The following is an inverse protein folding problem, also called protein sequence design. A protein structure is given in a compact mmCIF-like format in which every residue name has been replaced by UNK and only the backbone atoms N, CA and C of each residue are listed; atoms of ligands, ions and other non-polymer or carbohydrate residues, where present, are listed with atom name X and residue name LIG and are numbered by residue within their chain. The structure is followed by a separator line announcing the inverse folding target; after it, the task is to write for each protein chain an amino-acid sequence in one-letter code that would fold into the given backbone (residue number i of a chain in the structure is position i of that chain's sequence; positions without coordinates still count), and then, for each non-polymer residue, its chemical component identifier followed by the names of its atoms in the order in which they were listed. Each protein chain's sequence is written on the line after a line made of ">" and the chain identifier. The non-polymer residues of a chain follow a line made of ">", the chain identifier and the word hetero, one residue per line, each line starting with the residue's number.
data_IF_951133397961
#
_entry.id   IF_951133397961
#
_cell.length_a   1.000
_cell.length_b   1.000
_cell.length_c   1.000
_cell.angle_alpha   90.00
_cell.angle_beta   90.00
_cell.angle_gamma   90.00
#
_symmetry.space_group_name_H-M   'P 1'
#
loop_
_entity.id
_entity.type
_entity.pdbx_description
1 polymer ?
#
# COMPACT_ATOMS: atom_id res chain seq x y z
N UNK A 1 28.10 62.06 -91.96
CA UNK A 1 27.05 62.04 -91.00
C UNK A 1 27.03 60.64 -90.77
N UNK A 2 26.92 59.49 -91.77
CA UNK A 2 26.83 58.40 -91.76
C UNK A 2 27.41 57.23 -91.01
N UNK A 3 28.71 57.49 -90.76
CA UNK A 3 29.96 56.73 -89.57
C UNK A 3 29.41 57.19 -88.45
N UNK A 4 28.83 58.53 -88.07
CA UNK A 4 28.91 58.44 -86.60
C UNK A 4 27.35 57.64 -86.16
N UNK A 5 26.33 57.35 -86.62
CA UNK A 5 25.16 57.38 -86.25
C UNK A 5 25.46 55.50 -86.41
N UNK A 6 26.25 54.41 -86.89
CA UNK A 6 26.38 53.31 -86.67
C UNK A 6 27.45 53.09 -85.44
N UNK A 7 28.77 54.32 -85.18
CA UNK A 7 28.92 53.99 -83.52
C UNK A 7 28.39 54.03 -82.58
N UNK A 8 26.88 54.81 -82.75
CA UNK A 8 26.38 55.19 -81.46
C UNK A 8 25.27 53.86 -81.14
N UNK A 9 25.08 53.23 -82.45
CA UNK A 9 24.02 52.16 -82.17
C UNK A 9 24.66 50.82 -81.88
N UNK A 10 25.87 50.90 -82.25
CA UNK A 10 26.76 49.63 -81.58
C UNK A 10 27.17 49.76 -79.90
N UNK A 11 27.67 51.03 -79.61
CA UNK A 11 27.69 51.31 -77.97
C UNK A 11 26.11 50.89 -77.41
N UNK A 12 25.02 51.35 -77.71
CA UNK A 12 23.98 50.99 -77.24
C UNK A 12 23.80 49.64 -76.78
N UNK A 13 23.98 48.91 -78.14
CA UNK A 13 23.96 47.66 -78.37
C UNK A 13 24.82 46.63 -77.06
N UNK A 14 26.34 47.05 -77.38
CA UNK A 14 27.00 46.30 -75.59
C UNK A 14 26.46 46.90 -74.21
N UNK A 15 25.83 48.17 -74.79
CA UNK A 15 25.17 48.58 -73.11
C UNK A 15 23.96 47.47 -72.93
N UNK A 16 22.85 47.59 -73.50
CA UNK A 16 21.95 46.25 -73.83
C UNK A 16 22.32 44.94 -73.49
N UNK A 17 23.19 44.60 -74.28
CA UNK A 17 23.66 43.29 -73.98
C UNK A 17 24.56 42.88 -72.10
N UNK A 18 25.37 43.94 -72.02
CA UNK A 18 25.51 44.56 -70.32
C UNK A 18 24.91 43.85 -69.23
N UNK A 19 23.23 45.19 -69.63
CA UNK A 19 22.28 45.21 -68.72
C UNK A 19 21.78 43.52 -68.59
N UNK A 20 21.77 42.87 -69.66
CA UNK A 20 20.92 41.90 -69.84
C UNK A 20 22.30 40.38 -69.40
N UNK A 21 23.15 40.71 -69.47
CA UNK A 21 24.20 39.69 -68.44
C UNK A 21 23.81 40.08 -66.87
N UNK A 22 23.85 40.79 -66.45
CA UNK A 22 24.02 41.27 -65.33
C UNK A 22 22.80 41.30 -64.54
N UNK A 23 21.29 41.09 -65.57
CA UNK A 23 20.05 40.67 -64.88
C UNK A 23 19.74 39.35 -65.04
N UNK A 24 20.76 38.45 -65.53
CA UNK A 24 20.52 37.40 -65.54
C UNK A 24 21.52 36.50 -64.44
N UNK A 25 22.59 37.14 -63.96
CA UNK A 25 23.40 36.95 -63.24
C UNK A 25 23.12 37.07 -61.71
N UNK A 26 22.42 38.44 -61.66
CA UNK A 26 21.32 38.26 -60.49
C UNK A 26 20.37 37.50 -60.11
N UNK A 27 19.71 37.28 -61.09
CA UNK A 27 18.33 36.22 -61.17
C UNK A 27 18.74 34.82 -60.57
N UNK A 28 20.02 34.34 -61.35
CA UNK A 28 20.72 32.98 -61.18
C UNK A 28 20.91 33.29 -59.62
N UNK A 29 22.22 33.97 -59.05
CA UNK A 29 22.55 33.79 -57.76
C UNK A 29 21.19 33.75 -56.42
N UNK A 30 20.39 34.88 -56.92
CA UNK A 30 19.29 34.76 -55.87
C UNK A 30 18.17 33.37 -56.03
N UNK A 31 18.43 32.43 -57.55
CA UNK A 31 17.72 31.15 -57.29
C UNK A 31 18.89 29.94 -56.61
N UNK A 32 20.13 30.08 -56.55
CA UNK A 32 20.94 29.51 -55.62
C UNK A 32 20.85 29.56 -54.05
N UNK A 33 20.39 30.57 -53.76
CA UNK A 33 20.04 31.08 -52.34
C UNK A 33 18.74 29.56 -51.77
N UNK A 34 17.43 30.48 -52.70
CA UNK A 34 16.05 29.81 -52.53
C UNK A 34 16.57 28.01 -52.11
N UNK A 35 17.10 28.05 -53.38
CA UNK A 35 17.57 26.42 -53.44
C UNK A 35 17.82 25.67 -52.14
N UNK A 36 19.16 26.44 -51.37
CA UNK A 36 19.77 25.64 -50.47
C UNK A 36 18.62 25.47 -49.06
N UNK A 37 17.89 26.69 -48.93
CA UNK A 37 16.70 26.89 -47.90
C UNK A 37 15.73 25.74 -48.01
N UNK A 38 15.52 25.38 -49.26
CA UNK A 38 14.36 24.63 -49.92
C UNK A 38 14.87 23.01 -49.29
N UNK A 39 16.04 22.98 -49.40
CA UNK A 39 16.88 21.60 -49.08
C UNK A 39 16.58 21.55 -47.60
N UNK A 40 17.37 22.40 -47.23
CA UNK A 40 17.43 22.52 -45.67
C UNK A 40 15.89 22.20 -44.85
N UNK A 41 14.77 22.82 -45.46
CA UNK A 41 13.59 22.75 -45.34
C UNK A 41 12.91 21.05 -45.48
N UNK A 42 13.28 20.99 -46.73
CA UNK A 42 13.17 19.34 -46.62
C UNK A 42 13.94 18.40 -45.94
N UNK A 43 15.10 18.73 -45.48
CA UNK A 43 15.66 17.52 -44.22
C UNK A 43 15.24 18.18 -43.19
N UNK A 44 15.09 19.37 -42.71
CA UNK A 44 14.20 19.40 -41.43
C UNK A 44 12.24 18.61 -41.14
N UNK A 45 11.83 18.85 -42.23
CA UNK A 45 10.29 17.94 -42.48
C UNK A 45 10.93 16.51 -42.40
N UNK A 46 11.80 15.93 -43.29
CA UNK A 46 11.97 14.35 -42.66
C UNK A 46 12.59 14.06 -41.39
N UNK A 47 13.21 15.11 -40.61
CA UNK A 47 13.80 14.59 -39.71
C UNK A 47 12.58 14.71 -38.55
N UNK A 48 11.48 15.57 -39.35
CA UNK A 48 10.89 15.59 -38.20
C UNK A 48 9.37 14.81 -38.10
N UNK A 49 9.06 14.47 -39.67
CA UNK A 49 8.54 13.13 -39.42
C UNK A 49 9.03 12.01 -39.22
N UNK A 50 10.43 11.53 -38.86
CA UNK A 50 11.01 10.37 -38.01
C UNK A 50 11.08 10.43 -36.72
N UNK A 51 10.69 11.86 -36.56
CA UNK A 51 10.59 11.67 -34.79
C UNK A 51 9.59 11.70 -34.72
N UNK A 52 8.31 12.16 -35.29
CA UNK A 52 6.98 11.76 -35.20
C UNK A 52 6.53 9.90 -35.00
N UNK A 53 7.66 9.49 -36.14
CA UNK A 53 7.36 7.73 -36.49
C UNK A 53 7.81 7.20 -35.11
N UNK A 54 8.86 7.61 -34.37
CA UNK A 54 9.87 7.14 -33.37
C UNK A 54 8.86 7.43 -32.26
N UNK A 55 8.21 8.70 -32.04
CA UNK A 55 7.47 8.51 -30.73
C UNK A 55 6.21 7.91 -30.97
N UNK A 56 5.39 7.54 -32.08
CA UNK A 56 4.23 6.84 -31.95
C UNK A 56 4.44 5.71 -32.27
N UNK A 57 5.82 5.14 -32.60
CA UNK A 57 5.83 3.59 -32.22
C UNK A 57 6.33 3.46 -30.54
N UNK A 58 6.79 4.47 -30.04
CA UNK A 58 7.01 4.74 -28.32
C UNK A 58 5.87 4.30 -27.90
N UNK A 59 4.91 5.38 -27.77
CA UNK A 59 3.75 5.11 -27.41
C UNK A 59 2.64 3.92 -27.85
N UNK A 60 2.71 3.45 -29.00
CA UNK A 60 2.25 1.64 -28.87
C UNK A 60 2.89 0.89 -28.70
N UNK A 61 4.22 0.98 -28.29
CA UNK A 61 4.82 -0.34 -27.38
C UNK A 61 4.42 0.14 -25.64
N UNK A 62 4.37 1.43 -25.43
CA UNK A 62 3.78 1.55 -24.00
C UNK A 62 2.50 1.41 -23.81
N UNK A 63 1.55 1.52 -24.77
CA UNK A 63 0.24 1.24 -24.58
C UNK A 63 0.09 -0.59 -24.53
N UNK A 64 1.08 -1.23 -25.44
CA UNK A 64 0.65 -2.40 -25.31
C UNK A 64 1.39 -3.17 -24.13
N UNK A 65 2.46 -2.81 -23.77
CA UNK A 65 2.41 -2.90 -22.54
C UNK A 65 1.51 -2.75 -21.18
N UNK A 66 1.19 -1.67 -21.59
CA UNK A 66 0.21 -1.28 -20.17
C UNK A 66 -1.02 -2.10 -19.97
N UNK A 67 -1.22 -2.21 -21.79
CA UNK A 67 -2.63 -3.38 -21.55
C UNK A 67 -2.27 -4.72 -21.40
N UNK A 68 -0.52 -5.37 -21.52
CA UNK A 68 -0.46 -6.52 -21.25
C UNK A 68 -0.64 -6.43 -19.84
N UNK A 69 0.28 -5.65 -18.97
CA UNK A 69 0.39 -5.96 -17.47
C UNK A 69 -0.88 -5.30 -16.75
N UNK A 70 -2.50 -4.78 -17.40
CA UNK A 70 -3.93 -4.75 -16.90
C UNK A 70 -4.15 -5.95 -17.07
N UNK A 71 -4.17 -6.96 -18.07
CA UNK A 71 -4.81 -8.24 -18.19
C UNK A 71 -3.78 -9.22 -17.15
N UNK A 72 -2.55 -9.02 -17.27
CA UNK A 72 -1.96 -10.40 -16.31
C UNK A 72 -2.43 -10.08 -14.87
N UNK A 73 -2.77 -7.94 -14.45
CA UNK A 73 -2.95 -7.93 -13.05
C UNK A 73 -4.48 -8.66 -12.71
N UNK A 74 -4.90 -8.62 -13.80
CA UNK A 74 -6.85 -8.92 -13.96
C UNK A 74 -6.75 -10.21 -13.92
N UNK A 75 -6.00 -11.49 -14.12
CA UNK A 75 -6.22 -12.53 -13.93
C UNK A 75 -5.34 -13.25 -12.47
N UNK A 76 -4.23 -12.31 -12.03
CA UNK A 76 -3.76 -12.62 -10.77
C UNK A 76 -4.49 -12.38 -9.81
N UNK A 77 -5.93 -10.99 -9.89
CA UNK A 77 -6.84 -11.12 -8.83
C UNK A 77 -8.04 -11.91 -9.48
N UNK A 78 -8.29 -12.74 -10.54
CA UNK A 78 -8.81 -13.41 -10.52
C UNK A 78 -8.66 -14.98 -9.71
N UNK A 79 -7.39 -15.15 -9.89
CA UNK A 79 -6.78 -16.27 -9.32
C UNK A 79 -6.51 -16.19 -7.46
N UNK A 80 -6.40 -15.10 -6.82
CA UNK A 80 -6.08 -14.90 -5.58
C UNK A 80 -7.53 -14.65 -4.69
N UNK A 81 -8.98 -14.09 -5.99
CA UNK A 81 -10.49 -14.36 -5.30
C UNK A 81 -10.42 -15.69 -5.22
N UNK A 82 -10.15 -16.40 -6.22
CA UNK A 82 -10.31 -18.31 -6.37
C UNK A 82 -9.68 -18.73 -4.73
N UNK A 83 -8.44 -18.35 -4.95
CA UNK A 83 -7.73 -19.08 -4.01
C UNK A 83 -8.57 -18.58 -2.02
N UNK A 84 -8.78 -17.16 -2.26
CA UNK A 84 -9.53 -16.66 -0.76
C UNK A 84 -11.01 -17.31 -0.63
N UNK A 85 -11.69 -17.63 -1.57
CA UNK A 85 -12.86 -18.76 -1.36
C UNK A 85 -12.48 -19.91 -1.22
N UNK A 86 -11.77 -20.71 -1.76
CA UNK A 86 -11.19 -21.83 -1.46
C UNK A 86 -10.89 -21.77 0.00
N UNK A 87 -9.71 -21.03 0.44
CA UNK A 87 -9.42 -20.98 1.84
C UNK A 87 -10.63 -20.34 2.79
N UNK A 88 -11.28 -19.73 2.85
CA UNK A 88 -12.92 -19.66 3.62
C UNK A 88 -13.62 -20.49 3.45
N UNK A 89 -13.84 -21.54 2.41
CA UNK A 89 -14.38 -23.19 2.71
C UNK A 89 -13.63 -23.58 3.65
N UNK A 90 -12.58 -23.91 3.45
CA UNK A 90 -11.55 -24.88 4.67
C UNK A 90 -11.98 -24.30 5.98
N UNK A 91 -11.62 -23.01 6.26
CA UNK A 91 -11.70 -22.61 7.49
C UNK A 91 -13.37 -22.96 7.91
N UNK A 92 -14.29 -22.62 6.65
CA UNK A 92 -15.13 -22.91 7.80
C UNK A 92 -15.78 -24.43 8.06
N UNK A 93 -14.99 -25.24 7.11
CA UNK A 93 -15.02 -26.65 7.62
C UNK A 93 -14.29 -26.87 9.25
N UNK A 94 -13.14 -26.56 9.00
CA UNK A 94 -12.19 -26.54 10.01
C UNK A 94 -12.58 -25.86 11.64
N UNK A 95 -13.80 -24.98 11.49
CA UNK A 95 -14.56 -24.30 12.50
C UNK A 95 -15.45 -25.26 12.98
N UNK A 96 -16.30 -26.17 11.79
CA UNK A 96 -17.40 -27.00 12.18
C UNK A 96 -16.99 -27.96 12.89
N UNK A 97 -15.82 -28.84 12.22
CA UNK A 97 -14.88 -30.04 12.97
C UNK A 97 -14.64 -29.63 14.51
N UNK A 98 -14.15 -28.34 14.62
CA UNK A 98 -13.98 -27.57 15.94
C UNK A 98 -14.91 -27.90 16.91
N UNK A 99 -16.35 -27.25 15.91
CA UNK A 99 -17.26 -27.01 17.28
C UNK A 99 -18.04 -29.00 17.53
N UNK A 100 -17.70 -29.35 16.06
CA UNK A 100 -18.54 -30.93 16.75
C UNK A 100 -17.59 -31.46 17.70
N UNK A 101 -16.15 -31.05 17.72
CA UNK A 101 -15.08 -32.02 18.34
C UNK A 101 -15.59 -31.14 19.92
N UNK A 102 -16.03 -30.40 20.58
CA UNK A 102 -16.13 -29.22 21.80
C UNK A 102 -17.14 -29.71 22.35
N UNK A 103 -18.75 -30.22 21.20
CA UNK A 103 -19.71 -30.76 21.49
C UNK A 103 -19.41 -31.96 22.21
N UNK A 104 -18.57 -33.06 21.65
CA UNK A 104 -18.18 -34.30 22.16
C UNK A 104 -17.21 -34.38 23.02
N UNK A 105 -16.44 -33.32 23.62
CA UNK A 105 -15.81 -33.05 24.76
C UNK A 105 -16.70 -33.01 26.05
N UNK A 106 -17.37 -32.14 25.56
CA UNK A 106 -18.91 -31.49 26.43
C UNK A 106 -19.55 -32.85 27.15
N UNK A 107 -19.73 -33.60 26.66
CA UNK A 107 -20.14 -35.06 26.30
C UNK A 107 -20.02 -35.27 27.57
N UNK A 108 -18.19 -35.90 27.11
CA UNK A 108 -17.18 -36.92 27.45
C UNK A 108 -17.50 -36.22 29.35
N UNK A 109 -16.95 -35.04 29.37
CA UNK A 109 -17.53 -34.46 30.75
C UNK A 109 -18.22 -34.42 31.64
N UNK A 110 -19.24 -34.60 30.54
CA UNK A 110 -20.87 -34.77 31.40
C UNK A 110 -20.70 -35.76 31.62
N UNK A 111 -20.29 -37.35 31.15
CA UNK A 111 -20.50 -38.66 31.50
C UNK A 111 -19.22 -38.60 32.56
N UNK A 112 -18.35 -38.31 32.91
CA UNK A 112 -17.50 -38.28 33.98
C UNK A 112 -18.17 -37.95 34.79
N UNK A 113 -18.30 -36.58 34.79
CA UNK A 113 -19.38 -35.97 36.39
C UNK A 113 -20.25 -36.92 36.63
N UNK A 114 -21.19 -37.60 35.67
CA UNK A 114 -22.20 -38.48 36.33
C UNK A 114 -21.61 -39.46 36.96
N UNK A 115 -20.34 -40.48 36.36
CA UNK A 115 -19.91 -41.76 36.87
C UNK A 115 -19.10 -41.15 37.97
N UNK A 116 -18.77 -39.73 38.54
CA UNK A 116 -17.88 -39.18 39.75
C UNK A 116 -18.88 -38.97 41.05
N UNK A 117 -20.52 -38.43 40.42
CA UNK A 117 -21.37 -37.93 41.21
C UNK A 117 -21.86 -39.92 41.80
N UNK A 118 -21.79 -40.85 40.92
CA UNK A 118 -22.26 -41.78 41.20
C UNK A 118 -21.19 -42.81 42.20
N UNK A 119 -20.14 -42.28 42.22
CA UNK A 119 -18.70 -42.74 43.11
C UNK A 119 -19.04 -42.21 44.40
N UNK A 120 -19.29 -40.49 44.34
CA UNK A 120 -19.48 -39.90 45.97
C UNK A 120 -21.00 -40.17 46.56
N UNK A 121 -21.78 -40.49 45.92
CA UNK A 121 -23.07 -40.79 46.43
C UNK A 121 -23.02 -42.21 47.66
N UNK A 122 -21.56 -43.25 46.89
CA UNK A 122 -21.24 -44.26 47.49
C UNK A 122 -20.67 -43.96 48.55
N UNK A 123 -19.82 -43.28 48.68
CA UNK A 123 -18.40 -42.48 49.44
C UNK A 123 -19.06 -41.58 50.79
N UNK A 124 -20.85 -40.98 50.80
CA UNK A 124 -20.52 -40.04 52.10
C UNK A 124 -20.24 -40.58 53.20
N UNK A 125 -19.47 -40.92 54.15
CA UNK A 125 -19.40 -40.18 55.33
C UNK A 125 -18.34 -38.96 55.53
N UNK A 126 -18.54 -38.15 56.33
CA UNK A 126 -18.04 -36.96 57.05
C UNK A 126 -16.36 -36.69 57.21
N UNK A 127 -16.04 -35.44 57.16
CA UNK A 127 -14.40 -35.78 56.19
C UNK A 127 -13.06 -35.03 57.53
N UNK A 128 -12.11 -34.94 56.70
CA UNK A 128 -11.20 -34.38 57.47
C UNK A 128 -10.00 -33.23 56.63
N UNK A 129 -10.12 -31.91 57.03
CA UNK A 129 -9.06 -30.83 56.26
C UNK A 129 -7.95 -31.11 55.88
N UNK A 130 -7.45 -30.67 55.33
CA UNK A 130 -6.60 -29.60 54.77
C UNK A 130 -5.54 -29.04 53.70
N UNK A 131 -5.80 -27.76 53.31
CA UNK A 131 -5.04 -27.31 52.01
C UNK A 131 -3.61 -26.66 52.81
N UNK A 132 -2.67 -26.88 51.82
CA UNK A 132 -2.79 -25.86 51.09
C UNK A 132 -1.61 -25.54 49.61
N UNK A 133 -1.80 -24.83 49.15
CA UNK A 133 -0.96 -24.16 47.66
C UNK A 133 -0.48 -24.49 46.36
N UNK A 134 -1.23 -23.62 45.35
CA UNK A 134 -1.55 -23.49 43.94
C UNK A 134 -1.66 -21.98 43.76
N UNK A 135 -1.07 -20.79 43.80
CA UNK A 135 -0.99 -19.54 43.40
C UNK A 135 -1.07 -19.32 42.02
N UNK A 136 -1.12 -20.21 41.13
CA UNK A 136 -1.30 -20.57 39.59
C UNK A 136 -3.06 -20.63 39.42
N UNK A 137 -3.95 -21.25 40.27
CA UNK A 137 -5.05 -21.30 39.73
C UNK A 137 -6.10 -20.38 40.41
N UNK A 138 -5.64 -18.96 40.35
CA UNK A 138 -6.29 -18.28 40.98
C UNK A 138 -7.13 -16.94 40.27
N UNK A 139 -6.56 -17.41 38.52
CA UNK A 139 -7.06 -16.12 37.82
C UNK A 139 -7.99 -16.69 36.96
N UNK A 140 -8.68 -17.64 37.28
CA UNK A 140 -10.24 -18.49 36.16
C UNK A 140 -11.53 -17.95 37.22
N UNK A 141 -11.66 -16.57 36.94
CA UNK A 141 -12.06 -15.51 37.79
C UNK A 141 -12.78 -15.01 36.83
N UNK A 142 -13.13 -15.18 35.32
CA UNK A 142 -14.24 -14.75 34.67
C UNK A 142 -13.54 -14.08 33.20
N UNK A 143 -14.20 -14.66 32.35
CA UNK A 143 -14.26 -14.89 31.03
C UNK A 143 -13.25 -15.82 30.29
N UNK A 144 -13.70 -16.02 28.97
CA UNK A 144 -12.36 -16.69 28.19
C UNK A 144 -11.78 -15.45 27.32
N UNK A 145 -10.83 -15.27 27.58
CA UNK A 145 -9.98 -14.04 27.16
C UNK A 145 -10.07 -13.96 25.56
N UNK A 146 -9.15 -15.56 25.78
CA UNK A 146 -9.22 -16.19 23.83
C UNK A 146 -10.45 -16.05 22.97
N UNK A 147 -12.01 -16.35 23.48
CA UNK A 147 -13.19 -16.00 23.08
C UNK A 147 -13.39 -14.44 22.77
N UNK A 148 -13.33 -13.71 24.15
CA UNK A 148 -13.42 -12.25 23.78
C UNK A 148 -12.35 -11.62 22.78
N UNK A 149 -11.51 -11.73 22.97
CA UNK A 149 -10.22 -11.42 21.21
C UNK A 149 -11.16 -12.05 20.33
N UNK A 150 -11.12 -13.00 20.02
CA UNK A 150 -11.88 -13.69 18.61
C UNK A 150 -13.16 -12.99 18.43
N UNK A 151 -13.80 -12.81 19.53
CA UNK A 151 -14.94 -11.94 18.58
C UNK A 151 -14.69 -10.73 18.51
N UNK A 152 -14.21 -9.85 19.28
CA UNK A 152 -13.46 -9.00 18.73
C UNK A 152 -12.81 -8.60 17.35
N UNK A 153 -11.85 -9.49 16.88
CA UNK A 153 -11.49 -9.68 15.81
C UNK A 153 -12.71 -9.92 14.56
N UNK A 154 -13.64 -11.12 14.82
CA UNK A 154 -14.39 -11.27 14.03
C UNK A 154 -15.32 -9.63 13.97
N UNK A 155 -16.01 -8.63 14.50
CA UNK A 155 -16.69 -8.07 14.37
C UNK A 155 -15.63 -6.56 13.77
N UNK A 156 -14.36 -6.38 13.79
CA UNK A 156 -13.28 -5.68 13.04
C UNK A 156 -13.36 -6.10 12.02
N UNK A 157 -13.30 -7.00 11.32
CA UNK A 157 -13.42 -8.02 10.04
C UNK A 157 -14.65 -7.65 9.63
N UNK A 158 -15.80 -7.68 10.21
CA UNK A 158 -17.57 -7.17 9.71
C UNK A 158 -17.56 -5.79 9.30
N UNK A 159 -16.66 -5.19 9.90
CA UNK A 159 -16.95 -3.68 9.69
C UNK A 159 -17.46 -3.03 10.86
N UNK A 160 -18.14 -3.84 12.07
CA UNK A 160 -18.87 -3.31 13.38
C UNK A 160 -17.69 -2.90 14.29
N UNK A 161 -17.30 -1.19 13.83
CA UNK A 161 -16.02 -0.67 14.62
C UNK A 161 -16.55 -0.79 16.07
N UNK A 162 -17.71 0.07 16.21
CA UNK A 162 -17.92 0.41 17.34
C UNK A 162 -17.96 -0.92 18.59
N UNK A 163 -18.37 -2.26 17.70
CA UNK A 163 -18.61 -3.30 18.73
C UNK A 163 -17.36 -3.45 18.96
N UNK A 164 -16.27 -3.75 18.08
CA UNK A 164 -15.14 -4.64 18.13
C UNK A 164 -14.54 -3.67 19.39
N UNK A 165 -14.43 -1.85 18.99
CA UNK A 165 -13.96 -0.84 19.90
C UNK A 165 -13.93 -1.69 21.28
N UNK A 166 -15.00 -1.87 21.82
CA UNK A 166 -15.70 -2.10 23.40
C UNK A 166 -15.72 -3.67 23.38
N UNK A 167 -15.20 -4.50 22.60
CA UNK A 167 -14.60 -5.53 22.92
C UNK A 167 -13.17 -5.70 23.05
N UNK A 168 -12.17 -4.74 22.90
CA UNK A 168 -11.44 -4.58 22.68
C UNK A 168 -10.65 -3.61 23.68
N UNK A 169 -11.37 -2.23 24.20
CA UNK A 169 -11.18 -2.21 25.62
C UNK A 169 -11.54 -2.59 26.84
N UNK A 170 -12.67 -3.85 26.66
CA UNK A 170 -12.67 -4.66 27.39
C UNK A 170 -11.82 -5.62 27.78
N UNK A 171 -11.25 -5.80 26.72
CA UNK A 171 -10.07 -6.78 26.66
C UNK A 171 -8.93 -6.72 27.33
N UNK A 172 -8.07 -4.94 27.23
CA UNK A 172 -7.27 -4.74 27.47
C UNK A 172 -6.70 -3.78 29.02
N UNK A 173 -8.24 -3.79 29.14
CA UNK A 173 -8.53 -3.69 30.52
C UNK A 173 -9.02 -5.16 31.69
N UNK A 174 -9.47 -5.76 31.52
CA UNK A 174 -9.69 -7.03 31.84
C UNK A 174 -8.45 -7.91 32.08
N UNK A 175 -7.68 -7.95 30.66
CA UNK A 175 -6.44 -8.76 30.86
C UNK A 175 -5.45 -8.25 29.96
N UNK A 176 -4.68 -7.39 30.43
CA UNK A 176 -3.95 -6.04 30.54
C UNK A 176 -2.47 -6.58 30.64
N UNK A 177 -2.30 -7.98 31.04
CA UNK A 177 -0.99 -9.20 31.35
C UNK A 177 -0.94 -10.13 30.20
N UNK A 178 -1.90 -10.30 29.66
CA UNK A 178 -2.12 -11.24 28.53
C UNK A 178 -1.60 -11.12 27.77
N UNK A 179 -1.18 -12.60 26.77
CA UNK A 179 -0.31 -12.89 25.43
C UNK A 179 -0.96 -12.20 24.51
N UNK A 180 -2.15 -12.11 24.44
CA UNK A 180 -2.82 -10.83 23.70
C UNK A 180 -2.83 -9.87 23.86
N UNK A 181 -2.76 -9.02 24.77
CA UNK A 181 -2.80 -7.44 25.03
C UNK A 181 -2.23 -7.31 24.37
N UNK A 182 -0.74 -7.12 23.92
CA UNK A 182 -0.16 -6.62 22.62
C UNK A 182 -0.86 -6.35 21.31
N UNK A 183 -1.56 -7.57 20.99
CA UNK A 183 -2.10 -7.22 20.03
C UNK A 183 -3.83 -6.41 19.98
N UNK A 184 -3.99 -6.72 21.09
CA UNK A 184 -5.58 -6.18 21.57
C UNK A 184 -5.55 -4.45 21.53
N UNK A 185 -4.48 -4.03 22.47
CA UNK A 185 -4.23 -2.81 21.87
C UNK A 185 -3.52 -2.37 21.07
N UNK A 186 -3.15 -3.05 19.93
CA UNK A 186 -2.46 -2.88 18.45
C UNK A 186 -3.93 -2.38 17.69
N UNK A 187 -4.85 -3.05 17.71
CA UNK A 187 -6.29 -3.37 17.12
C UNK A 187 -7.39 -2.35 17.57
N UNK A 188 -7.13 -1.84 18.58
CA UNK A 188 -7.68 -1.26 19.64
C UNK A 188 -7.78 0.30 18.46
N UNK A 189 -6.26 -0.14 18.50
CA UNK A 189 -5.81 1.72 17.80
C UNK A 189 -5.79 1.91 16.42
N UNK A 190 -5.87 0.88 15.68
CA UNK A 190 -6.27 0.66 14.61
C UNK A 190 -8.02 1.12 14.60
N UNK A 191 -8.57 0.54 15.24
CA UNK A 191 -10.18 1.06 14.89
C UNK A 191 -10.25 2.74 15.00
N UNK A 192 -9.63 3.08 16.07
CA UNK A 192 -9.78 4.35 16.92
C UNK A 192 -9.03 5.35 15.31
N UNK A 193 -7.98 4.63 14.90
CA UNK A 193 -7.57 5.70 13.29
C UNK A 193 -8.96 5.14 12.36
N UNK A 194 -9.68 4.22 12.00
CA UNK A 194 -10.60 4.23 11.18
C UNK A 194 -11.50 4.99 11.48
N UNK A 195 -11.63 5.15 13.11
CA UNK A 195 -12.85 5.73 13.34
C UNK A 195 -12.71 7.33 13.27
N UNK A 196 -11.35 7.52 12.96
CA UNK A 196 -10.58 9.05 12.50
C UNK A 196 -10.66 9.71 14.04
N UNK A 197 -10.18 9.24 15.24
CA UNK A 197 -10.49 9.47 16.44
C UNK A 197 -8.53 9.65 16.30
N UNK A 198 -7.95 10.09 16.16
CA UNK A 198 -7.07 10.25 15.40
C UNK A 198 -5.59 10.80 16.63
N UNK A 199 -6.00 11.34 17.70
CA UNK A 199 -5.39 11.64 18.95
C UNK A 199 -5.53 10.56 19.93
N UNK A 200 -6.55 9.81 20.34
CA UNK A 200 -6.59 8.65 20.81
C UNK A 200 -5.75 7.40 19.99
N UNK A 201 -6.18 7.20 18.90
CA UNK A 201 -5.08 6.35 17.91
C UNK A 201 -3.96 6.32 18.32
N UNK A 202 -2.94 7.48 18.89
CA UNK A 202 -1.99 7.81 18.62
C UNK A 202 -1.33 7.08 19.97
N UNK A 203 -2.03 7.86 21.06
CA UNK A 203 -1.87 7.60 22.50
C UNK A 203 -1.99 6.18 22.25
N UNK A 204 -2.97 5.11 22.11
CA UNK A 204 -3.18 3.93 22.20
C UNK A 204 -2.19 2.77 21.46
N UNK A 205 -1.52 3.85 20.17
CA UNK A 205 -0.31 2.81 19.30
C UNK A 205 1.16 3.18 20.36
N UNK A 206 0.89 4.35 20.70
CA UNK A 206 2.48 4.82 22.05
C UNK A 206 2.27 3.62 23.02
N UNK A 207 1.10 3.70 23.70
CA UNK A 207 1.02 2.64 24.66
C UNK A 207 1.38 1.36 24.40
N UNK A 208 1.24 0.74 23.53
CA UNK A 208 1.67 -0.42 22.83
C UNK A 208 3.18 -0.93 23.12
N UNK A 209 3.78 0.90 22.49
CA UNK A 209 5.52 0.66 22.33
C UNK A 209 5.54 1.11 24.23
N UNK A 210 4.85 1.29 24.39
CA UNK A 210 5.34 1.60 26.44
C UNK A 210 5.48 0.15 27.15
N UNK A 211 4.24 -0.20 26.83
CA UNK A 211 3.58 -1.68 27.63
C UNK A 211 5.06 -2.59 27.47
N UNK A 212 4.38 -2.69 26.35
CA UNK A 212 5.42 -4.10 25.22
C UNK A 212 6.66 -4.09 24.57
N UNK A 213 7.45 -3.35 25.19
CA UNK A 213 8.58 -2.68 24.58
C UNK A 213 9.45 -3.82 23.77
N UNK A 214 9.20 -4.83 23.94
CA UNK A 214 9.71 -6.21 22.82
C UNK A 214 8.88 -7.24 22.21
N UNK A 215 7.62 -6.75 22.37
CA UNK A 215 6.79 -7.45 21.30
C UNK A 215 6.78 -7.03 19.82
N UNK A 216 6.57 -8.06 18.89
CA UNK A 216 6.41 -8.06 17.53
C UNK A 216 6.06 -6.83 17.03
N UNK A 217 4.80 -5.95 17.92
CA UNK A 217 3.81 -5.30 17.07
C UNK A 217 4.63 -3.76 17.26
N UNK A 218 5.34 -3.77 18.04
CA UNK A 218 6.09 -2.94 18.47
C UNK A 218 6.24 -1.75 17.17
N UNK A 219 7.15 -2.45 16.13
CA UNK A 219 7.44 -1.96 15.07
C UNK A 219 6.15 -1.48 13.94
N UNK A 220 5.32 -2.46 14.50
CA UNK A 220 4.29 -2.08 13.40
C UNK A 220 3.33 -0.53 14.32
N UNK A 221 3.15 -0.73 14.92
CA UNK A 221 3.02 0.17 16.31
C UNK A 221 3.28 1.76 15.61
N UNK A 222 4.80 1.28 15.97
CA UNK A 222 5.58 2.88 15.45
C UNK A 222 5.04 3.57 14.34
N UNK A 223 5.37 2.38 13.39
CA UNK A 223 4.76 2.98 11.63
C UNK A 223 3.99 3.72 11.46
N UNK A 224 2.63 2.67 12.45
CA UNK A 224 1.44 3.46 12.40
C UNK A 224 1.39 4.72 13.38
N UNK A 225 1.76 4.70 13.98
CA UNK A 225 1.82 6.10 14.61
C UNK A 225 2.21 7.39 13.87
N UNK A 226 3.39 7.22 12.99
CA UNK A 226 3.55 8.02 11.55
C UNK A 226 2.59 8.40 11.31
N UNK A 227 2.07 7.50 10.43
CA UNK A 227 0.65 7.63 9.91
C UNK A 227 -0.74 8.33 10.73
N UNK A 228 -0.42 8.34 11.49
CA UNK A 228 -1.82 8.99 12.54
C UNK A 228 -1.66 10.33 12.34
N UNK A 229 0.18 11.10 12.64
CA UNK A 229 0.50 11.81 12.76
C UNK A 229 0.19 12.72 11.11
N UNK A 230 0.77 11.92 10.08
CA UNK A 230 0.36 12.11 8.68
C UNK A 230 -1.13 13.16 8.87
N UNK A 231 -2.20 11.88 9.01
CA UNK A 231 -3.25 12.00 9.31
C UNK A 231 -4.06 13.53 10.20
N UNK A 232 -3.30 13.13 11.32
CA UNK A 232 -3.50 15.05 11.57
C UNK A 232 -2.94 16.10 11.36
N UNK A 233 -2.26 16.27 10.33
CA UNK A 233 -1.75 17.38 9.49
C UNK A 233 -0.24 17.52 10.24
N UNK A 234 0.34 16.52 11.38
CA UNK A 234 1.25 16.65 12.27
C UNK A 234 2.56 16.27 10.97
N UNK A 235 2.92 17.02 10.35
CA UNK A 235 3.94 16.11 8.93
C UNK A 235 5.52 16.36 9.98
N UNK A 236 6.25 17.19 10.65
CA UNK A 236 7.11 17.06 11.20
C UNK A 236 7.21 16.03 12.19
N UNK A 237 6.13 15.83 13.01
CA UNK A 237 6.27 14.80 13.86
C UNK A 237 6.33 13.52 13.12
N UNK A 238 5.47 13.70 12.29
CA UNK A 238 5.51 12.24 11.05
C UNK A 238 6.81 11.80 10.63
N UNK A 239 7.54 13.26 10.38
CA UNK A 239 9.13 12.74 9.21
C UNK A 239 9.79 12.03 10.64
N UNK A 240 9.89 12.62 11.95
CA UNK A 240 10.99 12.21 12.82
C UNK A 240 10.30 10.67 13.57
N UNK A 241 9.14 10.43 13.42
CA UNK A 241 8.86 9.14 13.91
C UNK A 241 9.09 7.67 12.83
N UNK A 242 8.87 8.84 11.38
CA UNK A 242 8.76 7.41 10.76
C UNK A 242 10.24 7.49 10.36
N UNK A 243 11.14 8.46 10.35
CA UNK A 243 12.72 8.33 9.98
C UNK A 243 13.20 7.54 11.54
N UNK A 244 12.91 7.58 12.62
CA UNK A 244 13.25 6.76 13.54
C UNK A 244 12.87 4.69 13.23
N UNK A 245 11.76 4.94 12.82
CA UNK A 245 11.37 3.41 12.41
C UNK A 245 12.28 2.77 11.26
N UNK A 246 13.00 3.11 9.78
CA UNK A 246 13.61 3.34 9.23
C UNK A 246 14.82 3.00 9.57
N UNK A 247 15.24 3.88 10.56
CA UNK A 247 16.98 3.80 11.24
C UNK A 247 16.78 2.53 12.51
N UNK A 248 15.81 2.32 13.00
CA UNK A 248 15.58 1.48 14.29
C UNK A 248 15.55 -0.04 13.70
N UNK A 249 14.90 -0.45 12.27
CA UNK A 249 14.27 -1.72 12.17
C UNK A 249 14.64 -1.66 10.37
N UNK A 250 15.90 -1.30 10.50
CA UNK A 250 16.41 -1.61 8.96
C UNK A 250 16.44 -3.18 8.26
N UNK A 251 16.35 -3.02 7.23
CA UNK A 251 16.34 -4.23 6.29
C UNK A 251 14.66 -5.18 6.67
N UNK A 252 13.76 -3.86 7.45
CA UNK A 252 12.44 -5.07 7.41
C UNK A 252 11.44 -4.19 6.35
N UNK A 253 10.32 -4.85 6.28
CA UNK A 253 9.61 -4.44 5.23
C UNK A 253 8.81 -3.13 5.75
N UNK A 254 8.67 -2.77 6.75
CA UNK A 254 7.77 -1.82 7.64
C UNK A 254 8.91 -0.57 7.71
N UNK A 255 10.42 -1.02 7.50
CA UNK A 255 11.16 0.33 7.09
C UNK A 255 11.30 0.70 6.07
N UNK A 256 10.90 0.03 4.71
CA UNK A 256 10.64 -0.21 3.35
C UNK A 256 9.11 1.08 3.50
N UNK A 257 8.30 0.89 4.12
CA UNK A 257 7.21 1.68 3.85
C UNK A 257 7.31 2.63 4.59
N UNK A 258 7.70 2.68 5.82
CA UNK A 258 8.42 3.71 6.40
C UNK A 258 8.97 5.05 5.27
N UNK A 259 10.28 4.43 4.63
CA UNK A 259 10.61 5.10 3.88
C UNK A 259 9.83 5.74 2.85
N UNK A 260 9.26 4.78 1.96
CA UNK A 260 8.38 5.41 0.72
C UNK A 260 7.70 6.65 1.76
N UNK A 261 6.83 6.74 2.69
CA UNK A 261 6.07 7.65 3.33
C UNK A 261 6.84 8.47 3.44
N UNK A 262 7.75 8.79 4.12
CA UNK A 262 8.83 10.03 4.49
C UNK A 262 9.22 10.74 2.67
N UNK A 263 9.26 9.57 1.64
CA UNK A 263 9.59 10.46 0.53
C UNK A 263 8.42 10.42 -0.44
N UNK A 264 6.93 10.68 0.55
CA UNK A 264 5.90 11.27 -0.15
C UNK A 264 5.20 12.54 0.78
N UNK A 265 6.13 12.79 2.00
CA UNK A 265 5.56 13.83 2.76
C UNK A 265 6.51 14.67 2.40
N UNK A 266 7.77 14.77 2.06
CA UNK A 266 9.03 15.41 2.03
C UNK A 266 8.32 16.74 0.58
#
# INVERSE_FOLDING_TARGET
>A
MYMMIRKQRFVAARAVLALAAAVVLTVTLGACATKGDLRDLQTEIRALAARQDTLLSQLRRQALSTQDSVRTQSDQIFDFRGEITRQMRDIARALSTIEALAGQNQTAIAGVRDQLANLRTVASAPPRTVAPDSTEALVQGGGDPEGLYRTATDQMNRGSLNTARAAFEEFVSRYANHDLAADAHYNLADILFQQESFEEALAAFQEVQVRFPIHARVRDARYRSGLVQIAMGDLEAAEETLELVVNTYPGTIVAEFAAEKLDEIR
#
